data_IF_080444654648
#
_entry.id   IF_080444654648
#
_cell.length_a   1.000
_cell.length_b   1.000
_cell.length_c   1.000
_cell.angle_alpha   90.00
_cell.angle_beta   90.00
_cell.angle_gamma   90.00
#
_symmetry.space_group_name_H-M   'P 1'
#
loop_
_entity.id
_entity.type
_entity.pdbx_description
1 polymer ?
#
# COMPACT_ATOMS: atom_id res chain seq x y z
N UNK A 1 -21.84 46.80 10.60
CA UNK A 1 -20.89 46.42 10.53
C UNK A 1 -20.93 45.13 10.10
N UNK A 2 -21.36 44.09 10.05
CA UNK A 2 -21.55 42.64 9.75
C UNK A 2 -21.17 42.60 8.17
N UNK A 3 -21.26 43.63 7.38
CA UNK A 3 -20.97 43.85 5.44
C UNK A 3 -19.01 43.53 5.55
N UNK A 4 -18.49 44.76 6.51
CA UNK A 4 -17.37 44.16 6.79
C UNK A 4 -16.48 43.07 7.26
N UNK A 5 -16.96 42.04 7.95
CA UNK A 5 -16.77 40.95 8.41
C UNK A 5 -16.45 39.83 7.56
N UNK A 6 -17.49 39.65 6.20
CA UNK A 6 -17.75 38.81 4.92
C UNK A 6 -16.40 39.26 3.73
N UNK A 7 -15.83 40.84 3.71
CA UNK A 7 -14.88 41.06 3.07
C UNK A 7 -13.36 40.59 3.54
N UNK A 8 -13.00 40.52 4.78
CA UNK A 8 -11.90 40.04 5.37
C UNK A 8 -11.51 38.95 4.71
N UNK A 9 -12.33 37.74 5.50
CA UNK A 9 -12.94 36.56 5.22
C UNK A 9 -12.46 36.01 3.84
N UNK A 10 -13.17 36.72 3.00
CA UNK A 10 -12.79 36.21 0.92
C UNK A 10 -11.26 36.53 1.14
N UNK A 11 -10.54 37.93 1.46
CA UNK A 11 -9.20 37.87 0.93
C UNK A 11 -7.85 37.46 1.68
N UNK A 12 -8.29 36.52 2.74
CA UNK A 12 -7.55 35.46 3.69
C UNK A 12 -7.59 34.35 2.73
N UNK A 13 -8.85 33.50 2.19
CA UNK A 13 -8.84 32.73 1.72
C UNK A 13 -8.35 32.61 -0.21
N UNK A 14 -7.77 33.61 -0.59
CA UNK A 14 -7.19 33.60 -1.66
C UNK A 14 -5.50 33.90 -1.61
N UNK A 15 -5.31 34.40 -0.45
CA UNK A 15 -3.32 34.70 -0.34
C UNK A 15 -3.01 33.04 0.23
N UNK A 16 -4.09 32.34 0.70
CA UNK A 16 -3.51 30.73 0.93
C UNK A 16 -3.20 29.91 -0.29
N UNK A 17 -4.08 30.20 -1.05
CA UNK A 17 -3.81 29.38 -2.44
C UNK A 17 -2.58 30.05 -3.53
N UNK A 18 -2.23 30.83 -3.24
CA UNK A 18 -0.79 31.25 -4.03
C UNK A 18 0.34 31.76 -3.19
N UNK A 19 0.23 31.23 -1.73
CA UNK A 19 1.74 30.58 -1.44
C UNK A 19 1.99 29.48 -1.12
N UNK A 20 1.33 28.35 -1.71
CA UNK A 20 1.57 27.27 -1.40
C UNK A 20 1.96 26.59 -2.80
N UNK A 21 1.63 27.08 -3.95
CA UNK A 21 2.14 27.36 -5.06
C UNK A 21 3.39 27.45 -5.05
N UNK A 22 4.01 28.44 -4.78
CA UNK A 22 5.39 29.00 -4.81
C UNK A 22 6.16 28.03 -3.73
N UNK A 23 5.47 27.09 -2.96
CA UNK A 23 6.59 26.69 -2.28
C UNK A 23 6.44 25.24 -2.73
N UNK A 24 5.84 24.85 -3.14
CA UNK A 24 5.55 23.03 -3.69
C UNK A 24 6.34 23.55 -5.24
N UNK A 25 6.43 24.71 -5.67
CA UNK A 25 7.84 25.13 -7.14
C UNK A 25 8.76 25.14 -6.71
N UNK A 26 9.07 25.70 -5.32
CA UNK A 26 10.43 25.64 -4.69
C UNK A 26 10.77 24.46 -4.46
N UNK A 27 10.40 23.12 -3.91
CA UNK A 27 10.81 22.09 -3.70
C UNK A 27 10.88 21.12 -5.05
N UNK A 28 10.38 21.69 -5.76
CA UNK A 28 10.35 20.97 -7.51
C UNK A 28 11.68 21.76 -7.93
N UNK A 29 13.02 21.28 -7.78
CA UNK A 29 14.64 21.58 -8.21
C UNK A 29 13.96 21.89 -9.71
N UNK A 30 14.83 22.54 -10.50
CA UNK A 30 15.38 22.40 -11.75
C UNK A 30 15.77 21.23 -12.39
N UNK A 31 15.17 20.77 -13.57
CA UNK A 31 14.81 19.81 -14.28
C UNK A 31 14.89 18.26 -13.55
N UNK A 32 13.82 17.88 -13.30
CA UNK A 32 13.37 17.09 -13.02
C UNK A 32 12.43 17.07 -14.06
N UNK A 33 12.12 16.04 -15.12
CA UNK A 33 11.07 16.11 -15.80
C UNK A 33 10.42 14.88 -14.57
N UNK A 34 8.78 15.13 -14.95
CA UNK A 34 8.12 14.53 -13.97
C UNK A 34 8.23 13.14 -14.83
N UNK A 35 8.95 12.62 -13.77
CA UNK A 35 9.46 11.27 -13.73
C UNK A 35 7.67 10.26 -13.41
N UNK A 36 7.30 10.01 -14.41
CA UNK A 36 6.79 8.76 -14.36
C UNK A 36 6.66 8.24 -12.62
N UNK A 37 5.91 9.14 -11.39
CA UNK A 37 5.96 7.87 -10.54
C UNK A 37 5.00 6.64 -10.63
N UNK A 38 5.96 5.86 -11.22
CA UNK A 38 5.47 4.34 -11.46
C UNK A 38 4.93 4.29 -10.10
N UNK A 39 3.22 3.82 -9.94
CA UNK A 39 2.48 3.53 -9.18
C UNK A 39 3.10 2.07 -8.64
N UNK A 40 3.86 1.69 -9.40
CA UNK A 40 4.93 0.47 -9.25
C UNK A 40 5.36 0.58 -7.56
N UNK A 41 5.69 1.67 -6.63
CA UNK A 41 5.47 1.14 -5.10
C UNK A 41 4.66 0.70 -4.54
N UNK A 42 4.75 -0.47 -4.52
CA UNK A 42 4.38 -1.63 -3.56
C UNK A 42 5.38 -1.46 -2.87
N UNK A 43 5.11 -0.96 -1.49
CA UNK A 43 5.88 -1.50 -0.44
C UNK A 43 5.76 -3.29 -0.20
N UNK A 44 7.40 -3.70 -0.12
CA UNK A 44 7.41 -4.98 0.21
C UNK A 44 8.07 -5.78 -1.04
N UNK A 45 9.37 -5.90 -1.59
CA UNK A 45 10.32 -6.15 -1.57
C UNK A 45 11.62 -5.46 -1.97
N UNK A 46 12.15 -4.28 -1.81
CA UNK A 46 13.56 -4.58 -2.04
C UNK A 46 14.69 -5.67 -1.80
N UNK A 47 15.19 -6.08 -2.24
CA UNK A 47 16.44 -6.30 -2.68
C UNK A 47 16.99 -6.02 -3.64
N UNK A 48 17.95 -4.97 -3.77
CA UNK A 48 19.14 -4.43 -4.64
C UNK A 48 17.95 -3.82 -6.02
N UNK A 49 18.32 -2.59 -5.80
CA UNK A 49 18.31 -2.08 -6.81
C UNK A 49 19.97 -2.44 -7.70
N UNK A 50 19.75 -2.54 -8.97
CA UNK A 50 20.55 -3.17 -9.40
C UNK A 50 20.97 -1.74 -10.34
N UNK A 51 21.54 -0.92 -9.58
CA UNK A 51 21.99 0.54 -10.48
C UNK A 51 23.17 0.49 -11.55
N UNK A 52 22.62 0.13 -12.59
CA UNK A 52 23.28 0.51 -13.66
C UNK A 52 24.00 2.05 -14.02
N UNK A 53 25.55 1.08 -13.61
CA UNK A 53 26.41 2.24 -14.29
C UNK A 53 27.41 3.09 -12.94
N UNK A 54 27.95 1.67 -12.51
CA UNK A 54 29.40 1.75 -11.73
C UNK A 54 30.38 1.23 -13.33
N UNK A 55 30.84 2.01 -14.01
CA UNK A 55 31.89 1.45 -14.67
C UNK A 55 33.02 1.13 -14.25
N UNK A 56 33.36 -0.18 -14.17
CA UNK A 56 34.32 -1.12 -13.62
C UNK A 56 35.69 -0.68 -13.89
N UNK A 57 36.52 0.65 -13.79
CA UNK A 57 37.58 0.17 -13.65
C UNK A 57 38.81 -0.62 -14.07
N UNK A 58 38.89 -1.25 -15.22
CA UNK A 58 40.06 -1.91 -15.07
C UNK A 58 41.39 -1.74 -14.70
N UNK A 59 41.12 -2.41 -13.45
CA UNK A 59 42.47 -2.29 -12.70
C UNK A 59 42.42 -3.04 -11.17
N UNK A 60 43.50 -3.68 -10.78
CA UNK A 60 43.78 -4.07 -9.77
C UNK A 60 42.93 -5.52 -9.05
N UNK A 61 44.23 -6.18 -9.02
CA UNK A 61 44.52 -7.39 -8.15
C UNK A 61 43.20 -8.83 -7.88
N UNK A 62 43.77 -9.65 -8.71
CA UNK A 62 43.28 -11.21 -7.92
C UNK A 62 43.64 -11.27 -6.33
N UNK A 63 42.91 -10.39 -5.47
CA UNK A 63 43.07 -11.57 -4.05
C UNK A 63 41.62 -11.53 -3.87
N UNK A 64 41.42 -12.98 -4.03
CA UNK A 64 40.07 -13.64 -3.69
C UNK A 64 39.16 -13.74 -2.05
N UNK A 65 38.67 -12.12 -2.25
CA UNK A 65 37.95 -11.73 -0.10
C UNK A 65 36.99 -13.28 -0.59
N UNK A 66 36.95 -14.09 0.05
CA UNK A 66 36.29 -15.15 1.22
C UNK A 66 35.63 -14.24 1.81
N UNK A 67 34.81 -13.69 1.64
CA UNK A 67 33.82 -12.95 2.30
C UNK A 67 32.90 -14.32 2.78
N UNK A 68 33.21 -14.47 4.24
CA UNK A 68 32.18 -15.47 5.33
C UNK A 68 30.88 -15.41 4.82
N UNK A 69 30.72 -16.20 3.74
CA UNK A 69 28.79 -16.33 2.88
C UNK A 69 28.20 -15.72 4.59
N UNK A 70 27.27 -14.82 4.42
CA UNK A 70 26.46 -14.42 5.01
C UNK A 70 25.07 -15.63 4.21
N UNK A 71 25.40 -16.88 4.84
CA UNK A 71 24.36 -18.06 4.83
C UNK A 71 23.07 -17.48 4.91
N UNK A 72 22.37 -17.76 3.60
CA UNK A 72 20.86 -17.61 3.40
C UNK A 72 20.76 -19.07 4.16
N UNK A 73 21.04 -19.31 5.80
CA UNK A 73 20.68 -20.58 6.44
C UNK A 73 19.20 -20.04 7.00
N UNK A 74 18.17 -21.07 6.45
CA UNK A 74 16.74 -20.56 6.56
C UNK A 74 16.30 -19.68 6.70
N UNK A 75 15.72 -19.00 5.70
CA UNK A 75 14.46 -18.73 5.50
C UNK A 75 13.73 -19.77 5.91
N UNK A 76 13.60 -20.37 6.82
CA UNK A 76 12.62 -21.24 7.19
C UNK A 76 11.06 -20.89 6.21
N UNK A 77 10.95 -21.99 5.26
CA UNK A 77 9.59 -21.63 4.38
C UNK A 77 8.84 -21.25 5.04
N UNK A 78 8.32 -19.69 4.76
CA UNK A 78 6.86 -19.18 6.06
C UNK A 78 6.06 -20.19 5.24
N UNK A 79 5.18 -20.87 6.50
CA UNK A 79 4.07 -22.08 5.70
C UNK A 79 3.21 -20.79 4.74
N UNK A 80 3.54 -21.74 3.50
CA UNK A 80 2.43 -21.40 2.59
C UNK A 80 1.01 -21.41 3.36
N UNK A 81 0.47 -20.27 2.59
CA UNK A 81 -1.04 -20.27 3.13
C UNK A 81 -1.68 -21.62 3.44
N UNK A 82 -2.00 -21.63 4.89
CA UNK A 82 -2.95 -22.85 5.36
C UNK A 82 -4.33 -22.77 5.34
N UNK A 83 -4.56 -23.85 4.76
CA UNK A 83 -5.86 -24.05 4.54
C UNK A 83 -7.16 -23.98 4.73
N UNK A 84 -6.90 -23.02 5.96
CA UNK A 84 -7.94 -21.83 7.29
C UNK A 84 -7.66 -20.62 6.41
N UNK A 85 -6.83 -20.23 5.45
CA UNK A 85 -6.56 -19.01 5.01
C UNK A 85 -7.52 -19.12 3.53
N UNK A 86 -7.25 -20.23 3.05
CA UNK A 86 -8.01 -20.21 1.45
C UNK A 86 -9.26 -20.09 1.87
N UNK A 87 -9.72 -20.98 2.62
CA UNK A 87 -11.61 -21.01 3.29
C UNK A 87 -11.75 -19.38 3.45
N UNK A 88 -11.20 -18.85 4.19
CA UNK A 88 -11.60 -17.59 4.89
C UNK A 88 -11.76 -16.73 3.53
N UNK A 89 -10.70 -16.61 2.53
CA UNK A 89 -10.88 -15.57 1.34
C UNK A 89 -11.96 -15.82 0.37
N UNK A 90 -12.04 -17.24 0.58
CA UNK A 90 -13.12 -17.72 -0.48
C UNK A 90 -14.68 -17.40 -0.23
N UNK A 91 -14.56 -17.64 1.10
CA UNK A 91 -16.09 -16.83 2.21
C UNK A 91 -15.98 -15.53 1.66
N UNK A 92 -15.28 -14.26 1.56
CA UNK A 92 -15.20 -13.15 1.23
C UNK A 92 -15.40 -12.95 -0.12
N UNK A 93 -14.89 -14.13 -1.01
CA UNK A 93 -14.72 -13.50 -2.44
C UNK A 93 -16.78 -14.14 -2.69
N UNK A 94 -17.14 -15.35 -2.10
CA UNK A 94 -18.62 -15.60 -2.13
C UNK A 94 -19.51 -14.30 -1.77
N UNK A 95 -19.18 -13.95 -0.35
CA UNK A 95 -20.11 -12.76 0.21
C UNK A 95 -20.05 -11.66 -1.17
N UNK A 96 -19.14 -11.32 -1.61
CA UNK A 96 -18.63 -9.76 -2.65
C UNK A 96 -19.22 -10.14 -3.87
N UNK A 97 -18.44 -11.00 -4.50
CA UNK A 97 -18.63 -11.43 -5.89
C UNK A 97 -18.66 -13.14 -5.92
N UNK A 98 -20.09 -13.71 -5.95
CA UNK A 98 -20.19 -14.83 -6.15
C UNK A 98 -19.78 -15.59 -7.76
N UNK A 99 -20.11 -14.02 -8.15
CA UNK A 99 -19.84 -15.11 -9.85
C UNK A 99 -18.20 -15.37 -9.99
N UNK A 100 -17.52 -14.66 -9.58
CA UNK A 100 -16.22 -14.97 -9.24
C UNK A 100 -15.70 -15.59 -8.67
N UNK A 101 -16.49 -16.19 -7.82
CA UNK A 101 -16.27 -17.14 -6.59
C UNK A 101 -16.55 -18.27 -7.29
N UNK A 102 -17.37 -18.59 -8.24
CA UNK A 102 -17.83 -19.75 -8.93
C UNK A 102 -16.30 -20.27 -10.37
N UNK A 103 -16.12 -19.05 -10.29
CA UNK A 103 -15.07 -18.75 -11.38
C UNK A 103 -13.56 -19.73 -10.91
N UNK A 104 -13.83 -19.15 -9.55
CA UNK A 104 -12.45 -19.54 -8.73
C UNK A 104 -12.65 -21.49 -8.43
N UNK A 105 -13.44 -21.80 -8.35
CA UNK A 105 -13.90 -22.88 -8.26
C UNK A 105 -13.98 -23.95 -9.51
N UNK A 106 -14.09 -23.32 -10.84
CA UNK A 106 -13.88 -23.67 -11.84
C UNK A 106 -11.82 -23.92 -11.85
N UNK A 107 -11.74 -22.50 -11.59
CA UNK A 107 -9.85 -23.01 -11.85
C UNK A 107 -9.55 -23.57 -11.05
N UNK A 108 -9.84 -23.89 -10.17
CA UNK A 108 -9.27 -24.62 -9.16
C UNK A 108 -9.72 -26.31 -10.02
N UNK A 109 -10.18 -26.97 -10.16
CA UNK A 109 -10.49 -28.12 -11.22
C UNK A 109 -9.78 -27.93 -12.68
N UNK A 110 -9.33 -26.61 -13.68
CA UNK A 110 -9.04 -27.01 -14.64
C UNK A 110 -7.56 -26.10 -14.48
N UNK A 111 -6.51 -25.29 -13.78
CA UNK A 111 -5.31 -25.41 -13.71
C UNK A 111 -5.58 -25.08 -12.31
N UNK A 112 -4.93 -26.45 -11.00
CA UNK A 112 -4.75 -25.66 -9.79
C UNK A 112 -3.70 -24.68 -9.71
N UNK A 113 -2.76 -24.38 -10.69
CA UNK A 113 -1.74 -23.56 -10.52
C UNK A 113 -1.87 -22.11 -10.64
N UNK A 114 -2.44 -21.96 -11.61
CA UNK A 114 -3.60 -20.51 -11.99
C UNK A 114 -4.36 -19.96 -10.24
N UNK A 115 -5.09 -20.97 -10.32
CA UNK A 115 -5.78 -21.08 -8.50
C UNK A 115 -5.05 -20.35 -7.57
N UNK A 116 -4.07 -20.89 -7.36
CA UNK A 116 -2.97 -20.90 -6.38
C UNK A 116 -2.56 -19.69 -6.18
N UNK A 117 -2.48 -19.38 -7.55
CA UNK A 117 -1.58 -17.71 -7.99
C UNK A 117 -2.46 -16.25 -7.39
N UNK A 118 -4.11 -17.10 -8.54
CA UNK A 118 -4.73 -15.98 -7.59
C UNK A 118 -5.22 -15.49 -6.01
N UNK A 119 -5.39 -17.09 -5.61
CA UNK A 119 -5.66 -16.66 -4.03
C UNK A 119 -4.77 -16.61 -3.06
N UNK A 120 -2.91 -16.60 -3.34
CA UNK A 120 -2.17 -15.70 -3.03
C UNK A 120 -2.00 -14.01 -2.88
N UNK A 121 -2.44 -13.87 -4.51
CA UNK A 121 -2.78 -12.44 -4.52
C UNK A 121 -4.10 -11.74 -3.38
N UNK A 122 -5.11 -12.76 -3.92
CA UNK A 122 -5.95 -12.30 -3.04
C UNK A 122 -5.87 -12.01 -1.45
N UNK A 123 -5.20 -13.12 -1.08
CA UNK A 123 -4.97 -12.90 0.30
C UNK A 123 -4.02 -12.01 0.64
N UNK A 124 -2.69 -11.90 -0.23
CA UNK A 124 -1.91 -10.58 -0.04
C UNK A 124 -2.72 -8.80 0.17
N UNK A 125 -3.51 -8.77 -0.76
CA UNK A 125 -4.54 -7.80 -0.91
C UNK A 125 -5.73 -7.64 0.30
N UNK A 126 -5.60 -8.82 0.78
CA UNK A 126 -7.13 -8.82 2.14
C UNK A 126 -6.25 -8.45 3.13
N UNK A 127 -4.65 -9.01 3.13
CA UNK A 127 -3.76 -9.25 4.77
C UNK A 127 -3.37 -7.56 4.61
N UNK A 128 -3.54 -7.25 3.63
CA UNK A 128 -2.54 -4.99 3.93
C UNK A 128 -4.41 -4.17 4.17
N UNK A 129 -5.45 -4.77 4.06
CA UNK A 129 -6.92 -3.78 4.37
C UNK A 129 -6.76 -3.97 5.85
N UNK A 130 -6.50 -5.57 6.38
CA UNK A 130 -7.33 -5.94 7.85
C UNK A 130 -7.07 -4.83 8.97
N UNK A 131 -6.30 -4.00 8.69
CA UNK A 131 -5.89 -2.56 9.66
C UNK A 131 -7.29 -1.82 9.22
N UNK A 132 -8.33 -1.19 8.32
CA UNK A 132 -9.39 -0.90 7.83
C UNK A 132 -10.40 -1.25 8.05
N UNK A 133 -11.27 -0.66 9.34
CA UNK A 133 -12.35 -1.35 9.76
C UNK A 133 -13.42 -1.18 8.84
N UNK A 134 -13.44 -0.91 7.73
CA UNK A 134 -14.62 -0.44 6.45
C UNK A 134 -14.61 -2.05 5.69
N UNK A 135 -16.02 -1.86 5.36
CA UNK A 135 -16.71 -3.44 4.16
C UNK A 135 -16.64 -2.92 2.92
N UNK A 136 -16.75 -1.76 3.00
CA UNK A 136 -16.79 -1.27 1.40
C UNK A 136 -15.20 -1.29 0.99
N UNK A 137 -14.12 -1.27 1.60
CA UNK A 137 -12.69 -1.66 1.34
C UNK A 137 -13.03 -3.27 0.97
N UNK A 138 -13.07 -3.70 1.78
CA UNK A 138 -12.95 -5.14 1.81
C UNK A 138 -13.92 -6.00 -0.13
N UNK A 139 -15.12 -5.47 -0.41
CA UNK A 139 -15.37 -4.98 -1.20
C UNK A 139 -15.20 -4.61 -2.50
N UNK A 140 -14.81 -3.48 -2.02
CA UNK A 140 -13.25 -3.23 -3.08
C UNK A 140 -12.43 -4.10 -3.35
N UNK A 141 -12.09 -4.84 -2.71
CA UNK A 141 -10.62 -5.57 -2.63
C UNK A 141 -10.91 -6.63 -3.35
N UNK A 142 -12.14 -7.39 -3.10
CA UNK A 142 -12.16 -8.44 -4.07
C UNK A 142 -12.88 -8.05 -5.68
N UNK A 143 -13.38 -6.84 -5.53
CA UNK A 143 -13.52 -6.05 -7.19
C UNK A 143 -11.91 -6.22 -7.39
N UNK A 144 -11.60 -5.58 -7.32
CA UNK A 144 -10.00 -5.33 -7.95
C UNK A 144 -9.71 -6.75 -7.90
N UNK A 145 -9.43 -7.78 -7.41
CA UNK A 145 -8.92 -9.07 -7.49
C UNK A 145 -9.78 -9.76 -8.70
N UNK A 146 -11.05 -9.54 -9.09
CA UNK A 146 -11.43 -9.92 -10.02
C UNK A 146 -11.25 -9.63 -11.40
N UNK A 147 -11.03 -8.16 -11.19
CA UNK A 147 -10.72 -7.33 -12.38
C UNK A 147 -9.10 -7.41 -13.01
N UNK A 148 -8.63 -7.97 -12.16
CA UNK A 148 -6.73 -8.01 -12.77
C UNK A 148 -6.81 -9.28 -13.04
N UNK A 149 -7.43 -10.52 -12.67
CA UNK A 149 -7.99 -11.86 -13.23
C UNK A 149 -8.69 -12.01 -14.87
N UNK A 150 -9.56 -10.57 -14.89
CA UNK A 150 -9.84 -10.33 -16.30
C UNK A 150 -9.19 -9.77 -16.93
N UNK A 151 -8.14 -8.63 -16.31
CA UNK A 151 -7.29 -8.02 -17.29
C UNK A 151 -6.30 -9.27 -17.98
N UNK A 152 -5.98 -10.25 -16.88
CA UNK A 152 -4.98 -11.17 -17.51
C UNK A 152 -5.51 -11.90 -18.46
N UNK A 153 -6.64 -12.51 -18.29
CA UNK A 153 -7.28 -13.29 -19.29
C UNK A 153 -7.13 -12.65 -20.92
N UNK A 154 -8.00 -11.04 -20.62
CA UNK A 154 -7.64 -10.84 -21.88
C UNK A 154 -6.85 -10.01 -22.69
N UNK A 155 -5.80 -10.19 -21.50
CA UNK A 155 -4.31 -10.02 -22.50
C UNK A 155 -3.72 -11.36 -23.24
N UNK A 156 -4.39 -13.07 -22.35
CA UNK A 156 -4.20 -13.69 -22.89
C UNK A 156 -4.40 -13.94 -24.15
N UNK A 157 -5.60 -13.63 -24.47
CA UNK A 157 -6.56 -13.38 -25.75
C UNK A 157 -6.26 -12.74 -26.93
N UNK A 158 -6.09 -11.40 -26.13
CA UNK A 158 -5.02 -10.28 -27.26
C UNK A 158 -3.57 -10.95 -27.74
N UNK A 159 -2.88 -11.84 -27.36
CA UNK A 159 -1.47 -12.07 -27.99
C UNK A 159 -1.99 -13.02 -28.99
N UNK A 160 -3.14 -13.80 -28.48
CA UNK A 160 -3.49 -14.92 -29.56
C UNK A 160 -4.60 -14.19 -30.91
N UNK A 161 -4.92 -13.00 -30.72
CA UNK A 161 -6.46 -12.72 -31.31
C UNK A 161 -6.26 -11.84 -32.78
N UNK A 162 -7.22 -11.97 -33.69
CA UNK A 162 -6.74 -11.53 -35.15
C UNK A 162 -6.84 -9.98 -34.85
N UNK A 163 -5.98 -9.47 -36.47
CA UNK A 163 -5.96 -7.79 -35.93
C UNK A 163 -7.07 -7.21 -35.89
N UNK A 164 -8.90 -7.51 -36.30
CA UNK A 164 -9.73 -7.08 -35.99
C UNK A 164 -10.15 -7.12 -34.76
N UNK A 165 -9.84 -8.10 -33.76
CA UNK A 165 -10.33 -8.41 -32.18
C UNK A 165 -9.21 -7.67 -31.59
N UNK A 166 -8.13 -7.55 -31.76
CA UNK A 166 -7.33 -6.90 -30.91
C UNK A 166 -7.88 -5.46 -30.59
N UNK A 167 -8.53 -4.55 -31.79
CA UNK A 167 -8.92 -3.17 -31.16
C UNK A 167 -9.74 -3.33 -29.94
N UNK A 168 -10.65 -3.94 -29.85
CA UNK A 168 -12.11 -4.49 -29.36
C UNK A 168 -11.50 -4.98 -27.70
N UNK A 169 -10.75 -6.19 -27.72
CA UNK A 169 -9.75 -6.73 -26.68
C UNK A 169 -9.17 -5.33 -25.56
N UNK A 170 -8.34 -4.58 -26.22
CA UNK A 170 -7.59 -3.67 -25.66
C UNK A 170 -8.45 -2.12 -25.25
N UNK A 171 -10.02 -2.16 -25.73
CA UNK A 171 -10.66 -1.23 -25.53
C UNK A 171 -11.12 -1.72 -24.06
N UNK A 172 -11.68 -3.05 -23.84
CA UNK A 172 -11.93 -3.68 -22.47
C UNK A 172 -10.99 -3.75 -21.77
N UNK A 173 -9.54 -3.75 -21.85
CA UNK A 173 -8.68 -3.78 -20.78
C UNK A 173 -8.16 -2.44 -20.55
N UNK A 174 -8.31 -1.33 -21.36
CA UNK A 174 -8.62 -0.03 -21.04
C UNK A 174 -9.47 0.09 -19.81
N UNK A 175 -10.86 -0.61 -19.97
CA UNK A 175 -11.74 -0.12 -19.23
C UNK A 175 -12.00 -0.72 -17.58
N UNK A 176 -11.18 -1.86 -18.10
CA UNK A 176 -10.67 -2.29 -16.34
C UNK A 176 -9.73 -1.66 -15.58
N UNK A 177 -8.58 -1.55 -16.39
CA UNK A 177 -7.62 -0.70 -15.54
C UNK A 177 -8.08 0.35 -15.14
N UNK A 178 -9.41 1.43 -15.64
CA UNK A 178 -9.36 2.61 -15.34
C UNK A 178 -10.48 2.29 -13.97
N UNK A 179 -11.06 0.90 -13.70
CA UNK A 179 -11.87 0.69 -12.74
C UNK A 179 -10.73 0.26 -11.68
N UNK A 180 -9.96 -0.39 -12.17
CA UNK A 180 -8.85 -0.86 -10.95
C UNK A 180 -8.27 0.49 -10.25
N UNK A 181 -7.76 1.29 -11.29
CA UNK A 181 -7.23 2.56 -10.86
C UNK A 181 -8.09 3.59 -9.78
N UNK A 182 -9.16 4.06 -10.09
CA UNK A 182 -10.28 4.24 -9.18
C UNK A 182 -10.39 3.51 -8.07
N UNK A 183 -10.57 2.08 -8.05
CA UNK A 183 -10.80 1.59 -6.63
C UNK A 183 -9.47 1.76 -5.53
N UNK A 184 -8.25 2.04 -6.37
CA UNK A 184 -6.96 2.10 -5.87
C UNK A 184 -7.02 3.15 -5.20
N UNK A 185 -7.22 4.21 -5.77
CA UNK A 185 -7.05 5.48 -5.45
C UNK A 185 -8.15 5.94 -4.34
N UNK A 186 -9.34 5.50 -3.81
CA UNK A 186 -10.03 5.43 -2.92
C UNK A 186 -9.77 4.34 -2.20
N UNK A 187 -8.94 3.24 -2.16
CA UNK A 187 -8.43 2.88 -1.05
C UNK A 187 -7.68 3.72 0.03
N UNK A 188 -6.09 4.32 -1.37
CA UNK A 188 -5.70 5.21 -0.67
C UNK A 188 -6.00 6.48 0.07
N UNK A 189 -7.09 6.90 -0.18
CA UNK A 189 -7.66 8.05 -0.06
C UNK A 189 -7.68 7.69 1.71
N UNK A 190 -8.63 7.00 2.19
CA UNK A 190 -9.70 5.81 3.11
C UNK A 190 -8.28 5.60 4.14
N UNK A 191 -6.94 5.29 3.25
CA UNK A 191 -5.99 4.91 4.33
C UNK A 191 -5.12 6.68 4.82
N UNK A 192 -5.13 7.29 3.80
CA UNK A 192 -4.72 8.84 3.99
C UNK A 192 -5.68 9.37 5.57
N UNK A 193 -6.89 9.34 5.07
CA UNK A 193 -7.55 9.44 6.56
C UNK A 193 -7.60 9.26 7.56
N UNK A 194 -7.39 7.59 7.41
CA UNK A 194 -6.93 7.27 8.75
C UNK A 194 -5.59 7.43 9.54
N UNK A 195 -4.53 7.44 8.68
CA UNK A 195 -3.63 8.36 9.68
C UNK A 195 -3.17 8.85 9.72
N UNK A 196 -4.04 10.43 9.26
CA UNK A 196 -4.49 12.18 9.41
C UNK A 196 -5.14 11.61 10.71
N UNK A 197 -5.83 10.53 11.07
CA UNK A 197 -6.68 10.51 12.48
C UNK A 197 -5.74 10.32 13.97
N UNK A 198 -4.64 8.91 13.24
CA UNK A 198 -3.69 8.87 13.86
C UNK A 198 -2.62 9.49 13.93
N UNK A 199 -2.02 10.48 13.53
CA UNK A 199 -1.12 11.79 13.99
C UNK A 199 -1.63 12.73 15.02
N UNK A 200 -3.19 13.17 14.33
CA UNK A 200 -3.87 13.84 15.37
C UNK A 200 -4.25 13.31 16.68
N UNK A 201 -4.21 12.11 16.62
CA UNK A 201 -4.63 11.14 18.14
C UNK A 201 -3.08 11.80 18.89
N UNK A 202 -1.79 11.19 18.25
CA UNK A 202 -0.40 10.56 18.80
C UNK A 202 -0.05 12.49 19.24
N UNK A 203 -0.85 13.60 18.15
CA UNK A 203 -0.06 14.87 18.48
C UNK A 203 -1.18 15.13 20.00
N UNK A 204 -1.86 15.09 20.10
CA UNK A 204 -2.89 15.12 21.47
C UNK A 204 -2.27 14.26 22.65
N UNK A 205 -1.71 13.22 22.78
CA UNK A 205 -1.36 12.82 23.78
C UNK A 205 -0.04 13.20 23.99
N UNK A 206 0.92 13.70 23.12
CA UNK A 206 2.25 14.16 23.24
C UNK A 206 1.90 15.68 24.19
N UNK A 207 1.26 16.45 23.80
CA UNK A 207 0.08 17.50 24.24
C UNK A 207 -0.33 17.04 25.81
N UNK A 208 -0.88 16.41 26.20
CA UNK A 208 -1.56 15.88 27.45
C UNK A 208 0.02 15.42 28.15
N UNK A 209 0.71 15.05 27.39
CA UNK A 209 1.85 14.25 28.38
C UNK A 209 3.01 15.17 29.06
N UNK A 210 2.91 16.53 27.87
CA UNK A 210 3.86 17.93 28.03
C UNK A 210 3.21 18.54 29.14
N UNK A 211 1.60 18.78 29.36
CA UNK A 211 0.98 19.37 30.13
C UNK A 211 1.09 18.75 31.38
N UNK A 212 0.97 17.24 31.64
CA UNK A 212 1.20 16.94 32.47
C UNK A 212 2.43 16.29 33.08
N UNK A 213 3.31 16.89 32.75
CA UNK A 213 4.82 16.61 33.02
C UNK A 213 5.50 16.82 34.09
N UNK A 214 5.16 17.62 34.94
CA UNK A 214 5.72 17.29 36.51
C UNK A 214 5.07 16.24 36.89
N UNK A 215 3.40 16.13 37.14
CA UNK A 215 2.65 15.21 37.59
C UNK A 215 3.52 13.67 37.38
N UNK A 216 3.44 13.78 35.95
CA UNK A 216 4.29 12.49 35.59
C UNK A 216 5.43 11.57 36.17
N UNK A 217 6.16 12.80 36.27
CA UNK A 217 7.52 13.06 36.92
C UNK A 217 7.37 12.35 38.66
N UNK A 218 6.54 13.38 39.68
CA UNK A 218 6.32 12.78 40.94
C UNK A 218 5.64 11.84 41.28
N UNK A 219 4.97 11.15 40.50
CA UNK A 219 4.59 10.09 40.26
C UNK A 219 5.51 8.61 40.12
N UNK A 220 6.19 9.07 39.09
CA UNK A 220 7.42 8.00 38.65
C UNK A 220 8.25 8.11 39.80
N UNK A 221 8.76 8.98 40.53
CA UNK A 221 9.65 9.60 41.68
C UNK A 221 9.11 8.78 42.55
N UNK A 222 7.78 9.13 43.19
CA UNK A 222 7.50 8.63 44.72
C UNK A 222 6.87 7.36 44.73
N UNK A 223 7.24 6.54 43.11
CA UNK A 223 7.23 4.88 42.77
C UNK A 223 8.78 4.22 43.22
N UNK A 224 9.47 5.13 42.72
CA UNK A 224 10.78 4.97 43.39
C UNK A 224 11.68 5.07 44.85
N UNK A 225 10.93 6.36 45.30
CA UNK A 225 11.12 6.03 46.92
C UNK A 225 10.09 5.60 47.63
N UNK A 226 8.71 4.95 47.34
CA UNK A 226 8.40 4.09 48.17
C UNK A 226 8.84 3.39 48.58
N UNK A 227 8.93 2.86 49.95
CA UNK A 227 9.14 1.48 50.77
C UNK A 227 8.59 -0.07 49.86
N UNK A 228 7.97 0.52 49.52
CA UNK A 228 7.67 -1.14 48.83
C UNK A 228 8.05 -1.67 47.39
N UNK A 229 9.12 -0.48 46.95
CA UNK A 229 9.96 -0.56 45.57
C UNK A 229 10.74 -1.41 45.28
N UNK A 230 11.08 -2.03 46.51
CA UNK A 230 12.31 -3.16 46.98
C UNK A 230 12.03 -4.67 47.16
N UNK A 231 10.70 -4.77 46.79
CA UNK A 231 10.55 -6.12 46.29
C UNK A 231 10.63 -6.86 44.86
N UNK A 232 11.86 -6.77 44.35
CA UNK A 232 12.22 -7.90 43.05
C UNK A 232 12.53 -8.50 43.31
#
# INVERSE_FOLDING_TARGET
MKKMLLSVIAVFSLMSFAYSDKLMAQMAGPDRDPAEISDDFQGHNCPMGGGEGYQMGAGIGKKAMKQPGIGIKGMAKKPMMGEDMESKIMEIIKTYDPSFASKLEQLKKDDPFKYKNVMRMAGASLASSRNIDDKDVEKNIVREISLEYEVRELSFEYNKASSNDKANIKSQIKSKLSEIFDIRTAIRELRIKELEGKVAELKSDINSRKQNKDKIIEQRLNKLTSKEAFDW
#
